data_IF_991126877955
#
_entry.id   IF_991126877955
#
_cell.length_a   1.000
_cell.length_b   1.000
_cell.length_c   1.000
_cell.angle_alpha   90.00
_cell.angle_beta   90.00
_cell.angle_gamma   90.00
#
_symmetry.space_group_name_H-M   'P 1'
#
loop_
_entity.id
_entity.type
_entity.pdbx_description
1 polymer ?
#
# COMPACT_ATOMS: atom_id res chain seq x y z
N UNK A 1 -0.26 7.66 7.97
CA UNK A 1 0.34 6.48 8.39
C UNK A 1 0.52 6.04 9.69
N UNK A 2 1.34 7.00 10.79
CA UNK A 2 1.91 7.01 12.13
C UNK A 2 1.21 7.18 12.68
N UNK A 3 -0.22 7.93 12.74
CA UNK A 3 -1.48 8.08 13.16
C UNK A 3 -2.26 6.49 13.18
N UNK A 4 -2.17 6.11 12.46
CA UNK A 4 -2.70 4.27 12.26
C UNK A 4 -1.58 2.97 12.60
N UNK A 5 -0.58 3.27 13.08
CA UNK A 5 0.45 2.48 14.23
C UNK A 5 1.84 1.82 13.56
N UNK A 6 2.30 2.87 12.50
CA UNK A 6 3.58 2.55 11.59
C UNK A 6 4.17 3.26 12.31
N UNK A 7 5.29 2.32 12.38
CA UNK A 7 6.59 2.64 13.55
C UNK A 7 7.51 3.31 12.37
N UNK A 8 7.35 3.82 10.84
CA UNK A 8 8.26 4.53 10.18
C UNK A 8 7.31 4.44 8.79
N UNK A 9 8.30 5.62 8.16
CA UNK A 9 7.60 6.25 7.31
C UNK A 9 8.89 6.78 6.39
N UNK A 10 8.42 6.00 5.17
CA UNK A 10 9.62 6.72 3.98
C UNK A 10 8.65 7.79 2.78
N UNK A 11 9.46 8.59 3.05
CA UNK A 11 9.00 9.88 2.05
C UNK A 11 9.73 9.87 0.77
N UNK A 12 8.77 9.13 -0.72
CA UNK A 12 9.07 9.24 -1.62
C UNK A 12 10.24 10.36 -2.11
N UNK A 13 9.96 11.10 -2.22
CA UNK A 13 10.20 12.96 -2.03
C UNK A 13 11.86 12.86 -1.84
N UNK A 14 11.88 12.43 -0.40
CA UNK A 14 13.17 12.72 0.11
C UNK A 14 13.90 11.12 0.43
N UNK A 15 13.31 10.43 0.04
CA UNK A 15 13.87 8.96 0.08
C UNK A 15 13.84 8.86 -2.42
N UNK A 16 14.61 9.86 -3.19
CA UNK A 16 13.79 9.37 -4.29
C UNK A 16 14.39 8.24 -5.47
N UNK A 17 14.81 7.39 -4.59
CA UNK A 17 15.28 6.35 -5.57
C UNK A 17 15.16 4.92 -4.69
N UNK A 18 14.87 4.04 -5.66
CA UNK A 18 14.76 2.46 -4.84
C UNK A 18 16.01 2.23 -3.73
N UNK A 19 16.95 2.76 -3.73
CA UNK A 19 18.31 2.20 -4.04
C UNK A 19 18.41 2.74 -2.10
N UNK A 20 17.94 3.55 -2.19
CA UNK A 20 18.06 4.84 -1.16
C UNK A 20 16.75 4.38 -0.22
N UNK A 21 15.76 3.80 -0.69
CA UNK A 21 14.39 3.35 0.23
C UNK A 21 15.31 2.10 0.66
N UNK A 22 15.77 1.30 0.09
CA UNK A 22 16.50 0.05 0.46
C UNK A 22 17.14 -0.21 1.43
N UNK A 23 18.44 1.14 1.16
CA UNK A 23 19.16 1.02 2.34
C UNK A 23 18.49 1.59 3.29
N UNK A 24 17.19 2.89 3.17
CA UNK A 24 16.79 3.09 4.77
C UNK A 24 16.21 1.85 5.57
N UNK A 25 15.79 1.05 4.54
CA UNK A 25 15.07 -0.53 5.28
C UNK A 25 16.30 -1.00 5.59
N UNK A 26 17.34 -1.01 5.10
CA UNK A 26 18.96 -2.02 5.48
C UNK A 26 18.61 -1.64 7.19
N UNK A 27 18.92 0.47 7.20
CA UNK A 27 19.03 0.72 8.14
C UNK A 27 18.44 0.35 9.25
N UNK A 28 16.82 0.50 9.33
CA UNK A 28 15.94 0.30 10.43
C UNK A 28 15.62 -1.74 11.19
N UNK A 29 16.67 -2.43 9.75
CA UNK A 29 16.37 -3.58 10.29
C UNK A 29 17.56 -4.37 10.55
N UNK A 30 18.41 -3.74 10.60
CA UNK A 30 19.90 -4.13 10.91
C UNK A 30 20.55 -4.92 9.67
N UNK A 31 19.71 -5.02 8.82
CA UNK A 31 20.57 -5.18 7.59
C UNK A 31 20.09 -6.12 6.61
N UNK A 32 18.76 -6.82 7.95
CA UNK A 32 17.77 -7.93 7.16
C UNK A 32 16.88 -7.96 6.28
N UNK A 33 16.27 -6.71 6.14
CA UNK A 33 15.70 -6.39 5.26
C UNK A 33 13.92 -6.38 5.52
N UNK A 34 13.10 -6.57 4.87
CA UNK A 34 11.55 -7.09 5.11
C UNK A 34 11.63 -8.54 5.36
N UNK A 35 10.64 -9.04 5.93
CA UNK A 35 10.32 -10.36 6.20
C UNK A 35 8.78 -10.48 4.34
N UNK A 36 7.99 -9.46 4.64
CA UNK A 36 7.05 -9.02 4.18
C UNK A 36 6.91 -7.56 3.40
N UNK A 37 6.39 -7.24 1.91
CA UNK A 37 6.97 -6.45 1.66
C UNK A 37 4.89 -6.74 0.73
N UNK A 38 3.94 -5.40 0.94
CA UNK A 38 2.56 -5.34 0.36
C UNK A 38 3.08 -4.06 -0.80
N UNK A 39 2.62 -4.31 -2.23
CA UNK A 39 2.13 -3.17 -2.70
C UNK A 39 0.58 -3.21 -3.14
N UNK A 40 0.33 -1.87 -2.78
CA UNK A 40 -1.03 -1.14 -2.56
C UNK A 40 -1.23 -0.21 -3.76
N UNK A 41 -0.56 0.12 -4.56
CA UNK A 41 -0.13 1.54 -5.52
C UNK A 41 -0.91 1.10 -6.98
N UNK A 42 -0.58 -0.12 -6.94
CA UNK A 42 -1.08 -0.57 -8.79
C UNK A 42 0.16 -0.30 -9.95
N UNK A 43 1.11 0.34 -9.13
CA UNK A 43 2.11 0.11 -10.59
C UNK A 43 3.46 -1.21 -10.73
N UNK A 44 3.16 -1.61 -11.83
CA UNK A 44 3.89 -3.30 -12.19
C UNK A 44 5.57 -2.60 -11.91
N UNK A 45 6.53 -1.71 -11.82
CA UNK A 45 7.50 -1.25 -11.82
C UNK A 45 7.86 -1.61 -10.10
N UNK A 46 6.94 -1.42 -9.26
CA UNK A 46 7.01 -1.84 -7.96
C UNK A 46 7.40 -3.07 -7.18
N UNK A 47 6.65 -4.05 -8.35
CA UNK A 47 7.18 -5.29 -8.06
C UNK A 47 8.73 -5.36 -8.10
N UNK A 48 9.36 -5.33 -8.67
CA UNK A 48 10.56 -5.22 -8.59
C UNK A 48 11.56 -4.64 -7.57
N UNK A 49 10.88 -3.38 -7.35
CA UNK A 49 11.21 -2.71 -5.96
C UNK A 49 11.48 -3.49 -4.80
N UNK A 50 9.82 -3.78 -4.77
CA UNK A 50 9.71 -4.39 -3.46
C UNK A 50 9.63 -5.97 -3.37
N UNK A 51 10.50 -6.63 -4.43
CA UNK A 51 11.36 -7.91 -4.68
C UNK A 51 12.44 -7.81 -3.40
N UNK A 52 13.18 -6.46 -4.22
CA UNK A 52 14.57 -6.24 -4.10
C UNK A 52 14.07 -5.67 -2.09
N UNK A 53 13.63 -5.25 -1.80
CA UNK A 53 13.11 -4.86 -0.68
C UNK A 53 13.26 -6.28 0.45
N UNK A 54 12.72 -7.46 0.01
CA UNK A 54 12.91 -8.51 0.90
C UNK A 54 14.06 -9.20 1.41
N UNK A 55 14.23 -9.62 2.74
CA UNK A 55 15.13 -10.84 2.69
C UNK A 55 14.89 -12.37 2.40
N UNK A 56 15.83 -12.74 2.61
CA UNK A 56 15.98 -14.30 2.21
C UNK A 56 14.56 -14.95 2.67
N UNK A 57 14.14 -15.35 1.89
CA UNK A 57 12.95 -16.52 2.17
C UNK A 57 11.57 -15.46 1.93
N UNK A 58 11.30 -14.45 2.32
CA UNK A 58 10.59 -13.15 2.53
C UNK A 58 9.24 -12.76 1.12
N UNK A 59 8.40 -12.82 1.81
CA UNK A 59 6.95 -12.64 0.49
C UNK A 59 6.70 -10.89 0.56
N UNK A 60 6.21 -11.17 -1.17
CA UNK A 60 6.41 -9.86 -1.80
C UNK A 60 4.51 -10.27 -2.12
N UNK A 61 3.45 -9.58 -1.57
CA UNK A 61 2.22 -9.40 -1.65
C UNK A 61 1.78 -8.28 -2.85
N UNK A 62 0.95 -9.09 -3.48
CA UNK A 62 0.66 -7.91 -4.93
C UNK A 62 -0.67 -7.65 -4.91
N UNK A 63 -1.44 -6.28 -4.34
CA UNK A 63 -2.57 -6.06 -3.98
C UNK A 63 -2.72 -5.15 -4.72
N UNK A 64 -2.20 -4.29 -5.51
CA UNK A 64 -2.25 -3.08 -5.88
C UNK A 64 -3.48 -3.68 -7.51
N UNK A 65 -3.95 -3.06 -8.13
CA UNK A 65 -4.86 -3.49 -9.31
C UNK A 65 -3.73 -3.13 -10.74
N UNK A 66 -2.96 -3.90 -10.56
CA UNK A 66 -1.85 -3.42 -12.03
C UNK A 66 -2.76 -3.57 -13.49
N UNK A 67 -2.79 -2.59 -14.17
CA UNK A 67 -3.08 -2.10 -14.94
C UNK A 67 -2.85 -3.78 -16.27
N UNK A 68 -3.41 -4.25 -17.00
CA UNK A 68 -3.76 -5.23 -17.69
C UNK A 68 -2.76 -4.77 -18.84
N UNK A 69 -1.92 -5.51 -19.92
CA UNK A 69 -1.14 -4.75 -21.13
C UNK A 69 0.39 -4.34 -20.13
N UNK A 70 0.52 -3.82 -19.09
CA UNK A 70 1.93 -3.40 -18.23
C UNK A 70 2.46 -4.77 -18.75
N UNK A 71 4.38 -4.75 -19.13
CA UNK A 71 4.95 -5.41 -19.02
C UNK A 71 6.37 -4.76 -18.18
N UNK A 72 6.72 -5.58 -17.44
CA UNK A 72 8.28 -4.96 -16.76
C UNK A 72 9.05 -6.01 -17.07
N UNK A 73 10.79 -5.90 -17.04
CA UNK A 73 11.78 -6.37 -17.40
C UNK A 73 12.04 -6.68 -15.86
N UNK A 74 11.87 -8.05 -16.00
CA UNK A 74 12.27 -8.49 -14.72
C UNK A 74 13.40 -9.45 -14.38
N UNK A 75 14.31 -9.60 -13.39
CA UNK A 75 15.60 -10.36 -13.55
C UNK A 75 15.19 -11.32 -12.33
N UNK A 76 15.43 -12.73 -12.80
CA UNK A 76 14.87 -13.69 -11.37
C UNK A 76 15.60 -13.81 -10.28
N UNK A 77 16.65 -13.99 -10.81
CA UNK A 77 17.55 -13.98 -9.41
C UNK A 77 17.50 -13.52 -8.14
N UNK A 78 16.60 -12.39 -7.98
CA UNK A 78 16.74 -11.73 -6.76
C UNK A 78 15.65 -13.21 -6.11
N UNK A 79 14.29 -13.59 -6.54
CA UNK A 79 13.55 -14.78 -6.47
C UNK A 79 14.08 -16.15 -5.92
N UNK A 80 14.81 -16.73 -6.87
CA UNK A 80 15.90 -17.71 -6.41
C UNK A 80 16.88 -18.01 -4.91
N UNK A 81 16.44 -16.68 -4.33
CA UNK A 81 16.94 -16.71 -3.15
C UNK A 81 15.81 -16.86 -1.66
N UNK A 82 14.68 -17.76 -2.58
CA UNK A 82 13.52 -18.18 -1.82
C UNK A 82 12.79 -17.68 -1.61
N UNK A 83 12.71 -16.31 -2.33
CA UNK A 83 11.52 -15.41 -2.08
C UNK A 83 10.48 -15.71 -2.51
N UNK A 84 9.16 -15.00 -2.01
CA UNK A 84 7.84 -15.68 -3.03
C UNK A 84 7.05 -14.49 -3.27
N UNK A 85 6.56 -14.68 -4.46
CA UNK A 85 5.87 -13.36 -4.74
C UNK A 85 3.91 -13.87 -4.88
N UNK A 86 3.30 -13.52 -4.42
CA UNK A 86 1.82 -14.16 -4.48
C UNK A 86 1.10 -13.09 -4.80
N UNK A 87 0.03 -13.24 -5.51
CA UNK A 87 -0.71 -11.99 -5.70
C UNK A 87 -2.06 -12.37 -4.83
N UNK A 88 -2.84 -10.87 -4.62
CA UNK A 88 -4.36 -11.00 -3.80
C UNK A 88 -5.45 -10.65 -4.55
N UNK A 89 -6.26 -10.93 -4.78
CA UNK A 89 -7.18 -9.79 -5.19
C UNK A 89 -8.59 -10.28 -4.45
N UNK A 90 -9.11 -8.85 -4.33
CA UNK A 90 -10.38 -9.18 -4.27
C UNK A 90 -10.28 -9.71 -2.19
N UNK A 91 -11.57 -10.24 -1.60
CA UNK A 91 -11.46 -10.52 -0.39
C UNK A 91 -12.98 -11.18 0.14
N UNK A 92 -13.14 -13.05 0.45
CA UNK A 92 -14.05 -13.53 0.73
C UNK A 92 -15.14 -12.89 1.49
N UNK A 93 -15.71 -13.09 1.58
CA UNK A 93 -17.30 -12.33 2.10
C UNK A 93 -17.31 -12.97 3.35
N UNK A 94 -16.87 -14.30 3.90
CA UNK A 94 -16.36 -14.92 5.50
C UNK A 94 -15.48 -13.87 6.22
N UNK A 95 -14.66 -13.39 5.39
CA UNK A 95 -13.75 -11.88 6.03
C UNK A 95 -14.36 -11.34 7.05
N UNK A 96 -15.60 -10.78 6.06
CA UNK A 96 -16.08 -9.54 6.67
C UNK A 96 -16.38 -9.62 8.61
N UNK A 97 -16.68 -10.80 9.02
CA UNK A 97 -17.38 -10.52 10.55
C UNK A 97 -15.78 -10.59 11.18
N UNK A 98 -14.74 -11.12 10.69
CA UNK A 98 -13.56 -10.71 11.57
C UNK A 98 -12.84 -9.40 11.05
N UNK A 99 -13.21 -8.90 10.39
CA UNK A 99 -12.74 -7.45 9.80
C UNK A 99 -13.42 -6.86 11.03
N UNK A 100 -14.65 -6.92 10.99
CA UNK A 100 -15.74 -6.44 12.02
C UNK A 100 -15.16 -6.46 13.34
N UNK A 101 -14.56 -7.92 13.78
CA UNK A 101 -14.27 -8.02 15.36
C UNK A 101 -13.02 -7.30 15.36
N UNK A 102 -12.26 -7.24 14.38
CA UNK A 102 -10.75 -6.21 14.37
C UNK A 102 -11.38 -4.84 14.44
N UNK A 103 -11.56 -4.47 14.06
CA UNK A 103 -12.19 -3.18 13.94
C UNK A 103 -12.59 -2.57 15.43
N UNK A 104 -13.83 -3.63 15.96
CA UNK A 104 -14.49 -3.36 17.30
C UNK A 104 -13.27 -3.59 18.57
N UNK A 105 -12.63 -4.37 18.16
CA UNK A 105 -11.01 -4.59 19.07
C UNK A 105 -10.12 -3.23 19.33
N UNK A 106 -10.18 -2.83 18.40
CA UNK A 106 -8.84 -1.64 18.40
C UNK A 106 -9.88 -0.30 18.09
N UNK A 107 -10.94 -0.55 18.60
CA UNK A 107 -11.85 1.04 18.59
C UNK A 107 -11.29 2.19 19.64
N UNK A 108 -10.95 3.07 19.21
CA UNK A 108 -9.93 4.13 20.37
C UNK A 108 -8.79 3.84 20.57
N UNK A 109 -8.03 2.60 19.50
CA UNK A 109 -6.74 2.95 19.51
C UNK A 109 -6.20 3.34 17.97
N UNK A 110 -7.33 3.16 16.92
CA UNK A 110 -6.58 4.12 15.47
C UNK A 110 -7.85 4.85 15.44
N UNK A 111 -7.40 6.21 14.35
CA UNK A 111 -8.58 7.39 14.61
C UNK A 111 -9.10 6.73 13.24
N UNK A 112 -9.75 5.66 13.19
CA UNK A 112 -10.71 4.87 12.07
C UNK A 112 -11.33 6.16 10.99
N UNK A 113 -12.02 7.58 12.00
CA UNK A 113 -12.90 8.22 11.07
C UNK A 113 -12.34 9.22 10.43
N UNK A 114 -10.86 9.00 10.49
CA UNK A 114 -10.19 9.71 9.79
C UNK A 114 -9.71 8.97 8.07
N UNK A 115 -10.28 8.01 8.02
CA UNK A 115 -10.06 7.44 6.72
C UNK A 115 -11.39 8.23 5.59
N UNK A 116 -12.15 8.61 6.19
CA UNK A 116 -13.23 9.62 5.41
C UNK A 116 -12.97 10.56 5.66
N UNK A 117 -12.15 11.28 4.58
CA UNK A 117 -11.00 12.84 4.93
C UNK A 117 -12.30 13.36 4.35
N UNK A 118 -13.04 13.69 3.55
CA UNK A 118 -14.17 14.43 2.70
C UNK A 118 -15.41 13.99 2.17
N UNK A 119 -16.39 14.59 2.98
CA UNK A 119 -17.96 14.41 2.62
C UNK A 119 -18.66 14.88 1.64
N UNK A 120 -19.18 14.62 0.59
CA UNK A 120 -19.79 15.71 0.13
C UNK A 120 -21.15 15.12 -0.58
N UNK A 121 -22.33 16.28 -0.36
CA UNK A 121 -23.84 16.06 -1.02
C UNK A 121 -23.59 15.38 -2.62
N UNK A 122 -24.60 13.99 -2.60
CA UNK A 122 -24.84 13.47 -3.82
C UNK A 122 -25.04 14.53 -5.02
N UNK A 123 -25.43 15.73 -4.97
CA UNK A 123 -25.37 16.36 -6.34
C UNK A 123 -24.26 17.36 -6.49
N UNK A 124 -23.38 16.92 -5.79
CA UNK A 124 -21.93 17.57 -6.23
C UNK A 124 -20.89 16.25 -5.97
N UNK A 125 -21.37 15.42 -6.78
CA UNK A 125 -20.69 14.05 -7.51
C UNK A 125 -19.39 14.65 -8.46
N UNK A 126 -19.49 15.37 -9.08
CA UNK A 126 -18.87 15.75 -9.95
C UNK A 126 -17.66 16.23 -9.37
N UNK A 127 -17.65 17.14 -8.55
CA UNK A 127 -16.64 17.96 -7.54
C UNK A 127 -16.27 16.95 -6.39
N UNK A 128 -16.39 16.05 -5.90
CA UNK A 128 -15.90 14.76 -5.35
C UNK A 128 -15.12 14.10 -6.17
N UNK A 129 -15.40 13.76 -7.97
CA UNK A 129 -14.51 13.47 -8.91
C UNK A 129 -13.55 14.08 -8.98
N UNK A 130 -13.26 14.93 -9.34
CA UNK A 130 -12.18 16.27 -8.82
C UNK A 130 -11.60 16.26 -8.29
N UNK A 131 -11.54 16.39 -6.85
CA UNK A 131 -10.68 16.63 -6.26
C UNK A 131 -10.03 15.15 -5.43
N UNK A 132 -11.05 14.12 -5.84
CA UNK A 132 -10.41 12.32 -5.51
C UNK A 132 -9.54 12.15 -6.39
N UNK A 133 -9.75 12.80 -7.63
CA UNK A 133 -9.16 12.67 -9.12
C UNK A 133 -7.37 12.21 -8.64
N UNK A 134 -7.18 11.34 -8.24
CA UNK A 134 -5.34 11.73 -7.93
C UNK A 134 -4.53 10.99 -8.82
N UNK A 135 -4.97 10.00 -9.93
CA UNK A 135 -3.95 9.41 -10.87
C UNK A 135 -2.35 10.16 -11.09
N UNK A 136 -2.43 11.68 -10.68
CA UNK A 136 -1.28 12.25 -11.13
C UNK A 136 -0.89 13.26 -10.16
N UNK A 137 -1.89 13.65 -9.28
CA UNK A 137 -1.63 14.67 -8.32
C UNK A 137 -1.81 14.14 -6.76
N UNK A 138 -1.29 14.98 -5.99
CA UNK A 138 -1.28 14.93 -4.53
C UNK A 138 -2.08 15.43 -4.12
N UNK A 139 -3.18 14.98 -3.27
CA UNK A 139 -4.18 15.46 -2.83
C UNK A 139 -4.24 14.87 -1.36
N UNK A 140 -5.19 15.81 -1.00
CA UNK A 140 -5.35 15.64 0.41
C UNK A 140 -6.56 15.16 0.88
N UNK A 141 -7.42 14.37 -0.41
CA UNK A 141 -8.68 13.31 -0.43
C UNK A 141 -8.17 12.15 -0.55
N UNK A 142 -7.97 11.32 0.78
CA UNK A 142 -7.67 9.83 0.59
C UNK A 142 -8.99 9.33 0.19
N UNK A 143 -9.78 9.40 0.99
CA UNK A 143 -11.29 9.35 0.90
C UNK A 143 -12.72 9.70 0.84
N UNK A 144 -13.34 9.91 -0.52
CA UNK A 144 -14.58 10.35 -0.73
C UNK A 144 -15.49 10.10 -0.41
N UNK A 145 -16.60 10.62 0.25
CA UNK A 145 -17.85 9.71 0.24
C UNK A 145 -19.23 10.70 -0.28
N UNK A 146 -20.19 10.65 -0.98
CA UNK A 146 -20.97 11.15 -0.90
C UNK A 146 -22.42 10.79 -0.05
N UNK A 147 -22.46 11.95 0.54
CA UNK A 147 -23.84 11.56 1.54
C UNK A 147 -25.43 12.28 0.56
N UNK A 148 -26.19 11.31 0.83
CA UNK A 148 -27.57 12.03 0.39
C UNK A 148 -27.92 13.35 0.88
#
# INVERSE_FOLDING_TARGET
AREFGADYTINIEEYGTPELRRQYIQELTDGRLADIVMELVGQAELLIEGVDYLTYGGTFVEIGDIVRGRTIALDPSPITRGKKVIGSSMYRPSLLPVMMEMLVKNLGKWPYEKIVSNEFPLADVNAAFEQAEWANRQTSVTRAVLVP
#
